data_IF_542222224603
#
_entry.id   IF_542222224603
#
_cell.length_a   1.000
_cell.length_b   1.000
_cell.length_c   1.000
_cell.angle_alpha   90.00
_cell.angle_beta   90.00
_cell.angle_gamma   90.00
#
_symmetry.space_group_name_H-M   'P 1'
#
loop_
_entity.id
_entity.type
_entity.pdbx_description
1 polymer ?
#
# COMPACT_ATOMS: atom_id res chain seq x y z
N UNK A 1 70.27 -38.57 20.46
CA UNK A 1 70.30 -38.32 18.65
C UNK A 1 68.91 -38.40 18.97
N UNK A 2 67.91 -39.42 19.55
CA UNK A 2 66.43 -40.24 19.29
C UNK A 2 65.56 -39.73 19.33
N UNK A 3 65.52 -38.19 20.67
CA UNK A 3 64.52 -37.73 21.01
C UNK A 3 64.37 -36.10 20.13
N UNK A 4 65.62 -35.89 19.93
CA UNK A 4 65.70 -34.91 18.84
C UNK A 4 65.28 -35.01 17.73
N UNK A 5 65.15 -36.11 17.03
CA UNK A 5 64.74 -36.47 15.72
C UNK A 5 63.67 -36.75 15.91
N UNK A 6 62.99 -37.35 16.97
CA UNK A 6 61.11 -37.26 17.17
C UNK A 6 61.18 -36.03 17.46
N UNK A 7 61.60 -34.91 17.91
CA UNK A 7 60.71 -33.73 18.20
C UNK A 7 60.39 -32.60 16.90
N UNK A 8 61.63 -32.44 16.19
CA UNK A 8 62.08 -32.77 14.11
C UNK A 8 60.60 -33.10 13.54
N UNK A 9 60.50 -34.35 13.96
CA UNK A 9 59.28 -34.89 12.99
C UNK A 9 57.73 -34.28 13.57
N UNK A 10 58.02 -34.09 14.83
CA UNK A 10 56.56 -33.57 15.40
C UNK A 10 56.54 -32.52 15.13
N UNK A 11 57.27 -30.96 14.72
CA UNK A 11 57.30 -30.13 14.41
C UNK A 11 56.68 -29.64 12.74
N UNK A 12 57.48 -30.66 12.22
CA UNK A 12 57.32 -30.87 10.75
C UNK A 12 55.42 -31.32 10.28
N UNK A 13 55.32 -32.11 11.46
CA UNK A 13 54.24 -32.32 11.00
C UNK A 13 52.58 -31.19 11.42
N UNK A 14 53.44 -30.58 12.60
CA UNK A 14 52.66 -29.17 12.74
C UNK A 14 52.58 -28.42 12.21
N UNK A 15 53.49 -28.43 11.45
CA UNK A 15 53.93 -27.06 10.34
C UNK A 15 52.97 -27.56 8.86
N UNK A 16 52.72 -28.73 8.87
CA UNK A 16 52.30 -29.33 7.55
C UNK A 16 50.72 -29.27 8.08
N UNK A 17 50.58 -29.36 9.01
CA UNK A 17 48.80 -29.50 9.59
C UNK A 17 48.09 -27.85 9.24
N UNK A 18 49.11 -27.04 9.59
CA UNK A 18 48.95 -25.19 9.50
C UNK A 18 48.87 -24.77 8.40
N UNK A 19 49.72 -25.79 7.08
CA UNK A 19 49.44 -25.45 5.98
C UNK A 19 48.44 -25.69 4.87
N UNK A 20 47.92 -27.24 5.96
CA UNK A 20 47.16 -28.01 4.85
C UNK A 20 45.30 -26.96 5.85
N UNK A 21 45.53 -26.44 6.93
CA UNK A 21 44.77 -25.48 7.36
C UNK A 21 44.09 -24.23 6.49
N UNK A 22 45.22 -23.63 6.25
CA UNK A 22 45.63 -22.71 5.25
C UNK A 22 45.36 -22.89 4.24
N UNK A 23 45.81 -23.74 3.53
CA UNK A 23 45.45 -23.89 2.29
C UNK A 23 43.49 -24.48 1.87
N UNK A 24 43.09 -25.11 2.90
CA UNK A 24 41.54 -25.10 3.07
C UNK A 24 41.13 -24.21 3.16
N UNK A 25 41.10 -22.78 4.11
CA UNK A 25 40.71 -21.58 4.06
C UNK A 25 41.04 -21.25 2.25
N UNK A 26 42.39 -21.32 2.02
CA UNK A 26 42.35 -20.66 0.38
C UNK A 26 41.48 -20.97 -0.67
N UNK A 27 40.88 -22.60 -0.42
CA UNK A 27 40.24 -23.43 -1.41
C UNK A 27 39.04 -22.77 -1.05
N UNK A 28 38.62 -22.52 0.06
CA UNK A 28 36.70 -22.20 0.48
C UNK A 28 36.14 -20.87 0.14
N UNK A 29 37.43 -19.83 1.80
CA UNK A 29 36.91 -18.59 1.38
C UNK A 29 37.67 -17.77 0.16
N UNK A 30 39.08 -18.46 -0.84
CA UNK A 30 39.14 -17.75 -1.50
C UNK A 30 37.72 -17.52 -3.07
N UNK A 31 37.64 -18.80 -3.24
CA UNK A 31 36.76 -18.85 -4.49
C UNK A 31 35.25 -17.77 -3.79
N UNK A 32 34.75 -17.81 -2.65
CA UNK A 32 34.12 -17.45 -2.27
C UNK A 32 34.06 -15.65 -2.28
N UNK A 33 35.10 -15.29 -1.64
CA UNK A 33 35.18 -13.82 -1.56
C UNK A 33 35.35 -13.53 -3.16
N UNK A 34 36.27 -14.21 -4.35
CA UNK A 34 36.15 -13.88 -5.62
C UNK A 34 34.78 -13.79 -6.11
N UNK A 35 33.87 -14.90 -5.91
CA UNK A 35 32.34 -14.61 -6.46
C UNK A 35 31.83 -12.97 -6.01
N UNK A 36 32.03 -13.17 -4.34
CA UNK A 36 31.14 -12.01 -4.07
C UNK A 36 31.57 -10.67 -4.34
N UNK A 37 33.20 -10.86 -4.59
CA UNK A 37 33.42 -9.58 -5.39
C UNK A 37 33.27 -9.40 -6.64
N UNK A 38 33.38 -10.42 -7.30
CA UNK A 38 32.62 -10.74 -9.10
C UNK A 38 31.49 -9.54 -9.11
N UNK A 39 30.67 -11.02 -8.08
CA UNK A 39 28.97 -9.96 -8.08
C UNK A 39 28.61 -8.31 -8.01
N UNK A 40 29.97 -8.06 -7.14
CA UNK A 40 29.68 -6.72 -6.52
C UNK A 40 30.50 -5.95 -7.92
N UNK A 41 30.93 -6.25 -8.51
CA UNK A 41 32.17 -5.58 -9.43
C UNK A 41 31.07 -5.88 -10.92
N UNK A 42 31.23 -7.08 -11.36
CA UNK A 42 30.46 -7.34 -12.18
C UNK A 42 28.87 -8.04 -12.19
N UNK A 43 28.23 -7.74 -11.36
CA UNK A 43 26.82 -8.06 -11.35
C UNK A 43 25.84 -7.91 -12.70
N UNK A 44 25.72 -9.13 -12.94
CA UNK A 44 25.10 -9.47 -15.00
C UNK A 44 24.99 -8.24 -15.08
N UNK A 45 25.69 -8.04 -16.61
CA UNK A 45 25.30 -7.11 -17.14
C UNK A 45 23.95 -7.24 -17.78
N UNK A 46 22.96 -8.21 -17.22
CA UNK A 46 21.54 -8.48 -17.17
C UNK A 46 21.10 -8.04 -16.28
N UNK A 47 21.57 -7.82 -15.39
CA UNK A 47 20.66 -7.33 -14.08
C UNK A 47 20.91 -5.77 -14.36
N UNK A 48 21.73 -5.59 -14.47
CA UNK A 48 21.80 -3.99 -14.80
C UNK A 48 21.60 -3.49 -16.16
N UNK A 49 21.34 -3.88 -17.43
CA UNK A 49 20.40 -3.66 -18.33
C UNK A 49 18.83 -3.41 -17.56
N UNK A 50 18.55 -4.49 -17.31
CA UNK A 50 17.32 -4.45 -16.39
C UNK A 50 16.92 -3.08 -15.48
N UNK A 51 17.72 -3.07 -14.61
CA UNK A 51 17.77 -2.30 -14.12
C UNK A 51 17.77 -0.57 -14.47
N UNK A 52 18.46 -0.51 -15.20
CA UNK A 52 17.97 0.74 -15.94
C UNK A 52 16.96 0.77 -16.96
N UNK A 53 16.53 -0.52 -17.78
CA UNK A 53 15.39 -0.23 -18.60
C UNK A 53 14.39 0.39 -17.12
N UNK A 54 14.13 -0.75 -16.09
CA UNK A 54 13.17 -0.24 -14.78
C UNK A 54 13.07 1.16 -14.77
N UNK A 55 14.29 1.88 -14.66
CA UNK A 55 14.54 3.72 -14.50
C UNK A 55 14.51 4.32 -15.18
N UNK A 56 14.48 3.81 -16.60
CA UNK A 56 13.76 4.64 -17.49
C UNK A 56 12.42 4.48 -17.74
N UNK A 57 11.96 2.85 -17.67
CA UNK A 57 10.42 3.23 -17.77
C UNK A 57 9.92 4.14 -16.45
N UNK A 58 10.21 4.24 -15.48
CA UNK A 58 9.70 4.78 -14.27
C UNK A 58 9.61 6.62 -14.50
N UNK A 59 10.79 6.61 -15.01
CA UNK A 59 11.11 8.18 -15.56
C UNK A 59 10.10 8.90 -16.90
N UNK A 60 9.99 7.89 -17.60
CA UNK A 60 9.22 8.30 -18.44
C UNK A 60 7.39 7.98 -17.98
N UNK A 61 6.72 6.96 -17.34
CA UNK A 61 5.85 7.08 -16.51
C UNK A 61 5.74 8.23 -15.86
N UNK A 62 6.63 8.82 -14.96
CA UNK A 62 6.70 9.95 -14.53
C UNK A 62 6.53 11.22 -15.14
N UNK A 63 7.09 11.42 -16.14
CA UNK A 63 6.94 12.46 -17.14
C UNK A 63 5.17 12.72 -17.75
N UNK A 64 4.82 11.32 -17.59
CA UNK A 64 3.29 11.27 -18.15
C UNK A 64 2.70 12.04 -17.28
N UNK A 65 2.59 11.86 -15.88
CA UNK A 65 2.25 12.40 -15.00
C UNK A 65 2.20 13.63 -14.39
N UNK A 66 3.38 14.17 -14.61
CA UNK A 66 3.97 15.66 -14.28
C UNK A 66 2.83 16.55 -14.48
N UNK A 67 1.86 16.52 -15.48
CA UNK A 67 0.93 17.64 -15.77
C UNK A 67 -0.17 17.36 -14.92
N UNK A 68 -0.49 16.84 -13.91
CA UNK A 68 -1.73 15.76 -13.33
C UNK A 68 -1.67 17.20 -11.88
N UNK A 69 -2.91 18.00 -11.50
CA UNK A 69 -3.20 18.43 -10.80
C UNK A 69 -2.93 17.94 -9.87
N UNK A 70 -3.32 16.91 -9.19
CA UNK A 70 -2.47 15.83 -7.77
C UNK A 70 -1.28 14.89 -7.86
N UNK A 71 -0.59 15.45 -8.73
CA UNK A 71 0.98 15.09 -8.82
C UNK A 71 1.93 15.31 -7.67
N UNK A 72 1.59 16.54 -7.61
CA UNK A 72 2.21 17.40 -6.11
C UNK A 72 2.04 17.00 -4.90
N UNK A 73 0.56 16.00 -4.57
CA UNK A 73 -0.05 15.94 -3.65
C UNK A 73 0.10 15.16 -2.56
N UNK A 74 0.33 14.62 -1.68
CA UNK A 74 0.60 13.88 -0.74
C UNK A 74 -0.32 12.75 -1.16
N UNK A 75 -0.79 11.28 -0.78
CA UNK A 75 -1.62 10.25 -0.78
C UNK A 75 -2.45 10.46 0.43
N UNK A 76 -2.36 11.11 1.12
CA UNK A 76 -3.24 11.28 2.28
C UNK A 76 -3.90 12.48 1.76
N UNK A 77 -3.85 13.37 1.11
CA UNK A 77 -4.15 14.63 0.13
C UNK A 77 -5.16 13.91 -0.50
N UNK A 78 -4.67 13.33 -1.72
CA UNK A 78 -5.33 12.09 -2.65
C UNK A 78 -6.66 11.30 -2.06
N UNK A 79 -6.13 10.67 -1.12
CA UNK A 79 -7.34 9.62 -0.37
C UNK A 79 -8.53 10.66 -0.05
N UNK A 80 -7.92 11.78 0.35
CA UNK A 80 -9.29 12.95 1.24
C UNK A 80 -9.96 13.43 0.38
N UNK A 81 -9.24 13.37 -0.73
CA UNK A 81 -9.94 14.11 -2.45
C UNK A 81 -10.88 12.96 -2.86
N UNK A 82 -10.80 11.34 -2.78
CA UNK A 82 -10.97 10.55 -3.36
C UNK A 82 -12.31 10.51 -2.36
N UNK A 83 -12.75 10.53 -1.22
CA UNK A 83 -13.52 10.76 0.36
C UNK A 83 -14.85 11.81 -0.35
N UNK A 84 -13.93 12.69 -0.76
CA UNK A 84 -15.33 13.83 -1.10
C UNK A 84 -15.37 13.40 -2.27
N UNK A 85 -15.05 12.69 -3.42
CA UNK A 85 -15.94 12.29 -4.56
C UNK A 85 -17.18 10.92 -3.64
N UNK A 86 -16.47 10.35 -3.31
CA UNK A 86 -17.65 9.35 -2.41
C UNK A 86 -18.89 9.67 -1.71
N UNK A 87 -18.79 10.86 -1.18
CA UNK A 87 -19.17 11.89 -0.39
C UNK A 87 -20.30 12.50 -1.55
N UNK A 88 -19.84 13.21 -2.35
CA UNK A 88 -20.65 13.28 -3.67
C UNK A 88 -21.02 12.88 -4.59
N UNK A 89 -20.56 11.41 -4.39
CA UNK A 89 -22.13 10.03 -4.91
C UNK A 89 -23.03 9.98 -4.42
N UNK A 90 -22.94 9.91 -2.68
CA UNK A 90 -23.70 9.63 -1.59
C UNK A 90 -24.74 10.88 -1.73
N UNK A 91 -24.19 11.68 -1.59
CA UNK A 91 -25.43 12.76 -1.51
C UNK A 91 -26.66 12.93 -3.17
N UNK A 92 -25.84 13.03 -3.86
CA UNK A 92 -26.24 12.73 -4.71
C UNK A 92 -27.37 11.35 -4.66
N UNK A 93 -27.16 10.35 -4.11
CA UNK A 93 -28.07 9.21 -4.77
C UNK A 93 -28.99 8.79 -3.47
N UNK A 94 -28.51 9.11 -2.11
CA UNK A 94 -29.12 9.07 -0.77
C UNK A 94 -29.26 9.99 0.23
N UNK A 95 -29.70 11.29 -0.50
CA UNK A 95 -29.76 12.50 0.59
C UNK A 95 -30.40 12.50 1.61
N UNK A 96 -31.66 10.91 1.97
CA UNK A 96 -32.46 11.53 2.85
C UNK A 96 -31.94 10.36 3.48
N UNK A 97 -30.88 10.00 3.50
CA UNK A 97 -30.16 8.62 4.18
C UNK A 97 -28.88 8.30 4.74
N UNK A 98 -28.13 9.50 4.52
CA UNK A 98 -26.37 10.15 4.72
C UNK A 98 -26.15 9.21 6.34
N UNK A 99 -26.96 9.26 7.07
CA UNK A 99 -26.80 8.80 9.02
C UNK A 99 -26.21 7.72 8.39
N UNK A 100 -26.58 6.33 7.68
CA UNK A 100 -26.35 5.02 7.65
C UNK A 100 -24.95 4.90 6.99
N UNK A 101 -24.19 5.73 6.70
CA UNK A 101 -23.26 5.82 6.23
C UNK A 101 -22.00 6.54 6.88
N UNK A 102 -22.36 7.51 8.17
CA UNK A 102 -21.72 8.42 8.80
C UNK A 102 -20.47 7.00 9.17
N UNK A 103 -20.75 5.88 10.20
CA UNK A 103 -19.97 5.41 10.40
C UNK A 103 -18.40 4.67 9.29
N UNK A 104 -19.12 4.50 8.50
CA UNK A 104 -17.91 4.29 7.23
C UNK A 104 -17.06 5.47 6.85
N UNK A 105 -18.02 6.45 6.69
CA UNK A 105 -16.83 7.88 6.34
C UNK A 105 -15.83 7.96 7.45
N UNK A 106 -16.65 8.19 8.32
CA UNK A 106 -15.77 8.07 9.42
C UNK A 106 -14.40 7.14 10.06
N UNK A 107 -14.57 6.32 9.38
CA UNK A 107 -13.17 5.15 9.05
C UNK A 107 -12.75 5.57 7.73
N UNK A 108 -13.16 5.96 6.43
CA UNK A 108 -12.47 6.64 5.43
C UNK A 108 -11.60 7.78 5.69
N UNK A 109 -12.26 8.47 6.56
CA UNK A 109 -11.38 9.89 7.21
C UNK A 109 -10.27 9.68 7.89
N UNK A 110 -10.03 8.45 8.31
CA UNK A 110 -9.45 8.51 9.87
C UNK A 110 -7.56 7.92 9.12
N UNK A 111 -8.04 7.60 7.42
CA UNK A 111 -6.91 7.78 6.77
C UNK A 111 -5.88 9.09 6.95
N UNK A 112 -6.57 10.21 6.84
CA UNK A 112 -5.72 11.28 7.12
C UNK A 112 -5.13 12.03 8.12
N UNK A 113 -5.56 10.72 9.56
CA UNK A 113 -4.84 11.53 10.77
C UNK A 113 -4.29 10.29 11.28
N UNK A 114 -4.40 9.16 11.27
CA UNK A 114 -4.09 7.74 11.37
C UNK A 114 -2.20 7.56 11.03
N UNK A 115 -1.41 7.12 11.72
CA UNK A 115 -0.21 6.64 12.23
C UNK A 115 0.16 5.17 11.40
N UNK A 116 -1.49 4.23 11.65
CA UNK A 116 -0.59 2.82 11.39
C UNK A 116 -1.94 2.60 10.10
N UNK A 117 -1.11 3.09 9.15
CA UNK A 117 -1.61 2.72 7.57
C UNK A 117 -1.77 1.34 7.89
N UNK A 118 -1.33 0.27 8.09
CA UNK A 118 -1.36 -1.31 7.65
C UNK A 118 -2.52 -1.37 8.21
N UNK A 119 -3.20 -0.96 9.53
CA UNK A 119 -4.41 -1.58 10.44
C UNK A 119 -5.27 -0.91 9.94
N UNK A 120 -5.33 0.65 9.11
CA UNK A 120 -6.17 1.17 8.48
C UNK A 120 -6.44 0.16 7.32
N UNK A 121 -5.60 -0.18 6.61
CA UNK A 121 -5.86 -0.72 5.18
C UNK A 121 -6.51 -2.04 5.40
N UNK A 122 -6.54 -3.21 6.48
CA UNK A 122 -7.08 -4.16 6.80
C UNK A 122 -8.10 -4.30 7.33
N UNK A 123 -8.98 -2.99 8.01
CA UNK A 123 -9.99 -2.60 8.79
C UNK A 123 -11.25 -2.20 7.44
N UNK A 124 -10.61 -1.46 6.44
CA UNK A 124 -11.52 -0.66 5.38
C UNK A 124 -11.18 -1.36 4.42
N UNK A 125 -10.71 -2.56 4.43
CA UNK A 125 -11.19 -3.57 3.40
C UNK A 125 -12.01 -5.34 3.60
N UNK A 126 -11.77 -5.12 5.28
CA UNK A 126 -12.50 -5.98 5.91
C UNK A 126 -14.38 -5.08 5.96
N UNK A 127 -14.16 -3.73 5.90
CA UNK A 127 -15.26 -3.10 6.06
C UNK A 127 -15.99 -2.71 4.56
N UNK A 128 -15.48 -3.38 3.63
CA UNK A 128 -15.38 -3.66 2.39
C UNK A 128 -17.26 -4.16 1.30
N UNK A 129 -17.82 -3.38 1.19
CA UNK A 129 -19.29 -4.26 0.28
C UNK A 129 -18.94 -6.08 -0.31
N UNK A 130 -18.02 -6.28 -0.22
CA UNK A 130 -17.15 -7.40 -1.34
C UNK A 130 -17.50 -8.32 0.00
N UNK A 131 -16.91 -7.67 1.28
CA UNK A 131 -16.55 -8.68 2.09
C UNK A 131 -17.13 -8.92 2.92
N UNK A 132 -17.62 -7.93 3.56
CA UNK A 132 -19.66 -8.21 4.40
C UNK A 132 -19.86 -8.82 3.96
N UNK A 133 -20.45 -8.84 2.53
CA UNK A 133 -21.47 -9.73 1.17
C UNK A 133 -21.08 -10.64 1.27
N UNK A 134 -20.08 -11.20 1.17
CA UNK A 134 -19.65 -12.74 0.85
C UNK A 134 -19.79 -13.41 2.58
N UNK A 135 -19.56 -13.21 3.62
CA UNK A 135 -19.65 -13.98 4.95
C UNK A 135 -21.38 -13.89 5.54
N UNK A 136 -21.67 -15.08 5.96
CA UNK A 136 -23.35 -15.14 6.45
C UNK A 136 -23.35 -14.53 7.98
N UNK A 137 -22.40 -14.72 8.53
CA UNK A 137 -21.30 -13.79 9.77
C UNK A 137 -20.73 -13.54 10.23
N UNK A 138 -20.48 -12.63 10.95
CA UNK A 138 -19.42 -11.91 12.01
C UNK A 138 -18.38 -13.38 11.94
N UNK A 139 -19.11 -14.50 12.76
CA UNK A 139 -18.19 -15.69 13.42
C UNK A 139 -17.16 -16.15 11.61
N UNK A 140 -18.40 -15.93 10.77
CA UNK A 140 -17.45 -17.04 9.58
C UNK A 140 -16.34 -16.30 8.76
N UNK A 141 -16.60 -14.93 9.01
CA UNK A 141 -15.08 -13.63 8.97
C UNK A 141 -14.32 -14.00 9.52
N UNK A 142 -14.27 -13.84 11.09
CA UNK A 142 -13.14 -14.35 11.87
C UNK A 142 -12.59 -15.41 11.80
N UNK A 143 -13.49 -16.54 11.41
CA UNK A 143 -12.71 -17.84 11.07
C UNK A 143 -11.95 -17.58 10.02
N UNK A 144 -12.23 -17.59 8.93
CA UNK A 144 -11.40 -17.06 7.94
C UNK A 144 -9.88 -16.52 7.91
N UNK A 145 -10.00 -15.33 8.32
CA UNK A 145 -9.08 -14.64 8.76
C UNK A 145 -7.94 -15.47 9.75
N UNK A 146 -8.29 -15.76 10.66
CA UNK A 146 -7.73 -16.64 11.96
C UNK A 146 -7.23 -17.95 11.16
N UNK A 147 -7.84 -18.30 10.01
CA UNK A 147 -7.55 -19.23 9.39
C UNK A 147 -6.36 -19.21 7.87
N UNK A 148 -5.94 -17.71 7.59
CA UNK A 148 -5.38 -17.14 6.38
C UNK A 148 -4.25 -16.40 7.33
N UNK A 149 -4.42 -16.01 8.59
CA UNK A 149 -3.17 -15.71 9.60
C UNK A 149 -3.51 -14.09 10.02
N UNK A 150 -4.36 -13.90 9.24
CA UNK A 150 -4.77 -12.25 9.43
C UNK A 150 -5.46 -11.99 10.59
N UNK A 151 -5.64 -10.70 10.95
CA UNK A 151 -6.56 -9.89 11.82
C UNK A 151 -7.94 -9.78 10.90
N UNK A 152 -8.78 -10.16 11.29
CA UNK A 152 -10.61 -9.03 11.15
C UNK A 152 -10.68 -8.38 12.33
N UNK A 153 -10.28 -6.74 11.57
CA UNK A 153 -10.52 -5.71 12.45
C UNK A 153 -11.85 -5.31 12.66
N UNK A 154 -12.99 -5.48 12.26
CA UNK A 154 -14.32 -5.43 12.49
C UNK A 154 -14.47 -5.60 14.03
N UNK A 155 -15.63 -4.85 15.06
CA UNK A 155 -16.53 -6.13 15.92
C UNK A 155 -17.44 -6.40 15.02
N UNK A 156 -18.04 -7.54 15.80
CA UNK A 156 -19.63 -7.85 15.58
C UNK A 156 -20.46 -6.91 15.35
N UNK A 157 -20.39 -5.92 16.55
CA UNK A 157 -21.90 -4.54 15.99
C UNK A 157 -21.67 -4.22 14.32
N UNK A 158 -20.00 -3.35 14.16
CA UNK A 158 -19.95 -2.76 12.68
C UNK A 158 -20.40 -3.77 11.56
N UNK A 159 -19.39 -5.61 11.86
CA UNK A 159 -20.12 -6.06 10.89
C UNK A 159 -21.98 -6.06 10.35
N UNK A 160 -22.71 -6.72 11.77
CA UNK A 160 -24.22 -6.52 11.70
C UNK A 160 -24.55 -4.99 10.56
N UNK A 161 -24.07 -4.19 11.25
CA UNK A 161 -24.41 -2.65 10.60
C UNK A 161 -24.09 -2.49 9.00
N UNK A 162 -22.69 -2.93 9.19
CA UNK A 162 -22.23 -2.59 7.09
C UNK A 162 -23.61 -3.77 6.75
N UNK A 163 -23.20 -5.11 6.97
CA UNK A 163 -24.47 -5.91 6.40
C UNK A 163 -25.34 -5.32 5.74
N UNK A 164 -26.40 -5.26 7.37
CA UNK A 164 -27.47 -4.41 7.21
C UNK A 164 -27.46 -3.35 6.06
N UNK A 165 -26.49 -2.69 6.09
CA UNK A 165 -26.56 -1.71 5.24
C UNK A 165 -26.22 -1.81 3.55
N UNK A 166 -25.64 -2.79 3.56
CA UNK A 166 -25.30 -3.04 2.20
C UNK A 166 -26.05 -4.21 1.57
N UNK A 167 -26.95 -4.61 2.21
CA UNK A 167 -28.22 -5.46 1.97
C UNK A 167 -29.47 -4.86 1.59
N UNK A 168 -29.65 -3.49 1.95
CA UNK A 168 -30.38 -2.38 1.73
C UNK A 168 -29.81 -2.10 0.52
N UNK A 169 -29.06 -1.30 0.05
CA UNK A 169 -28.48 -0.95 -0.82
C UNK A 169 -27.80 -1.75 -1.86
N UNK A 170 -27.62 -2.81 -2.10
CA UNK A 170 -26.77 -3.64 -3.03
C UNK A 170 -27.35 -3.53 -4.53
N UNK A 171 -28.84 -3.77 -4.21
CA UNK A 171 -29.97 -3.95 -5.71
C UNK A 171 -30.53 -2.67 -6.04
N UNK A 172 -30.00 -1.91 -6.05
CA UNK A 172 -29.75 -0.46 -6.13
C UNK A 172 -29.38 -0.10 -7.38
N UNK A 173 -29.54 0.72 -8.30
CA UNK A 173 -28.62 0.60 -9.58
C UNK A 173 -27.45 1.80 -9.46
N UNK A 174 -27.24 2.36 -8.03
CA UNK A 174 -26.26 3.58 -7.68
C UNK A 174 -25.40 2.88 -7.21
N UNK A 175 -25.27 1.51 -6.35
CA UNK A 175 -24.70 0.77 -5.94
C UNK A 175 -23.71 0.69 -6.19
N UNK A 176 -23.36 -0.16 -7.13
CA UNK A 176 -22.01 0.00 -8.45
C UNK A 176 -21.23 0.87 -7.97
N UNK A 177 -22.12 2.17 -8.89
CA UNK A 177 -21.29 3.45 -8.85
C UNK A 177 -20.55 3.99 -6.80
N UNK A 178 -21.36 3.74 -5.85
CA UNK A 178 -19.99 3.82 -4.76
C UNK A 178 -19.43 3.05 -4.21
N UNK A 179 -19.94 1.71 -4.83
CA UNK A 179 -18.50 0.73 -4.73
C UNK A 179 -17.38 1.08 -5.28
N UNK A 180 -17.88 0.98 -6.56
CA UNK A 180 -16.40 1.37 -7.03
C UNK A 180 -15.44 3.03 -6.72
N UNK A 181 -16.38 4.23 -6.58
CA UNK A 181 -15.65 4.82 -5.55
C UNK A 181 -14.97 4.34 -3.76
N UNK A 182 -15.91 3.69 -3.57
CA UNK A 182 -15.09 3.03 -2.53
C UNK A 182 -13.32 2.38 -2.74
N UNK A 183 -13.49 2.06 -3.55
CA UNK A 183 -12.43 0.94 -4.30
C UNK A 183 -11.09 2.24 -4.45
N UNK A 184 -11.59 2.88 -5.21
CA UNK A 184 -10.56 4.38 -5.51
C UNK A 184 -9.64 4.88 -4.44
N UNK A 185 -10.62 4.80 -2.91
CA UNK A 185 -9.98 5.44 -2.09
C UNK A 185 -8.93 4.40 -1.29
N UNK A 186 -9.38 3.38 -1.21
CA UNK A 186 -8.56 2.04 -1.02
C UNK A 186 -7.15 1.72 -1.52
N UNK A 187 -7.20 2.06 -2.91
CA UNK A 187 -6.38 2.03 -4.41
C UNK A 187 -5.40 2.71 -4.41
N UNK A 188 -5.64 4.07 -3.79
CA UNK A 188 -5.04 5.29 -3.96
C UNK A 188 -3.95 4.96 -2.57
N UNK A 189 -4.06 4.05 -1.48
CA UNK A 189 -3.13 3.60 -0.55
C UNK A 189 -2.50 2.61 -0.88
N UNK A 190 -3.13 1.45 -1.74
CA UNK A 190 -2.60 0.34 -1.67
C UNK A 190 -1.60 -0.12 -3.06
N UNK A 191 -1.95 0.44 -3.75
CA UNK A 191 -1.78 -0.06 -5.28
C UNK A 191 -0.44 0.00 -5.37
N UNK A 192 0.43 1.11 -4.74
CA UNK A 192 1.87 1.35 -4.48
C UNK A 192 3.00 0.88 -3.64
N UNK A 193 2.29 0.04 -2.59
CA UNK A 193 3.32 -0.66 -1.46
C UNK A 193 4.40 -1.13 -1.88
N UNK A 194 4.71 -1.85 -3.35
CA UNK A 194 6.18 -2.18 -3.66
C UNK A 194 7.18 -1.59 -4.21
N UNK A 195 6.62 0.02 -3.82
CA UNK A 195 7.33 1.28 -4.93
C UNK A 195 7.95 2.08 -3.76
N UNK A 196 8.39 2.25 -2.73
CA UNK A 196 8.93 3.02 -1.66
C UNK A 196 9.97 4.20 -2.12
N UNK A 197 10.09 4.00 -3.45
CA UNK A 197 11.61 4.95 -3.78
C UNK A 197 10.47 6.03 -4.59
N UNK A 198 8.73 6.01 -5.16
CA UNK A 198 8.37 6.67 -6.24
C UNK A 198 7.58 7.30 -5.40
N UNK A 199 7.90 8.50 -5.07
CA UNK A 199 7.14 9.66 -4.33
C UNK A 199 5.74 10.52 -5.10
N UNK A 200 5.28 9.50 -6.45
CA UNK A 200 4.43 9.81 -7.05
C UNK A 200 4.07 8.80 -8.36
N UNK A 201 3.28 7.88 -7.60
CA UNK A 201 2.81 6.24 -7.99
C UNK A 201 2.05 6.67 -9.30
N UNK A 202 2.35 6.45 -10.25
CA UNK A 202 1.15 6.47 -11.25
C UNK A 202 -0.32 5.83 -10.89
N UNK A 203 -0.38 5.08 -10.02
CA UNK A 203 -1.70 3.69 -9.81
C UNK A 203 -2.80 4.79 -9.06
N UNK A 204 -1.46 5.60 -7.73
CA UNK A 204 -2.50 6.59 -7.17
C UNK A 204 -3.61 8.01 -7.90
N UNK A 205 -2.55 8.54 -8.79
CA UNK A 205 -3.26 8.82 -10.06
C UNK A 205 -4.03 8.54 -10.99
N UNK A 206 -4.01 7.29 -11.15
CA UNK A 206 -5.06 6.66 -12.09
C UNK A 206 -6.55 6.71 -11.28
N UNK A 207 -6.20 6.21 -9.94
CA UNK A 207 -7.49 6.02 -8.82
C UNK A 207 -8.46 7.51 -8.99
N UNK A 208 -7.62 8.35 -8.74
CA UNK A 208 -8.16 9.96 -9.03
C UNK A 208 -8.77 10.33 -10.10
N UNK A 209 -8.45 10.00 -11.94
CA UNK A 209 -9.03 9.59 -12.98
C UNK A 209 -10.56 8.86 -12.86
N UNK A 210 -10.12 7.48 -12.49
CA UNK A 210 -11.12 6.74 -12.18
C UNK A 210 -12.39 7.44 -11.81
N UNK A 211 -12.16 7.93 -10.38
CA UNK A 211 -13.06 8.57 -9.54
C UNK A 211 -13.64 9.60 -10.63
N UNK A 212 -13.20 10.68 -11.01
CA UNK A 212 -13.72 11.04 -11.74
C UNK A 212 -14.73 10.81 -13.23
N UNK A 213 -13.60 10.13 -13.58
CA UNK A 213 -15.18 9.31 -14.85
C UNK A 213 -16.12 8.41 -13.80
N UNK A 214 -16.29 8.31 -13.12
CA UNK A 214 -17.12 7.64 -12.57
C UNK A 214 -18.41 8.75 -12.33
N UNK A 215 -17.40 9.59 -11.53
CA UNK A 215 -18.76 10.57 -11.43
C UNK A 215 -19.28 11.05 -12.41
N UNK A 216 -18.67 11.49 -13.69
CA UNK A 216 -18.95 12.52 -14.77
C UNK A 216 -19.47 11.26 -16.04
N UNK A 217 -19.25 10.52 -16.01
CA UNK A 217 -20.02 8.95 -16.64
C UNK A 217 -21.92 8.93 -15.82
N UNK A 218 -21.93 9.07 -14.57
CA UNK A 218 -23.21 9.18 -14.20
C UNK A 218 -23.83 10.45 -13.58
N UNK A 219 -23.61 11.52 -14.46
CA UNK A 219 -23.74 12.85 -13.91
C UNK A 219 -23.84 13.86 -12.59
N UNK A 220 -22.71 12.97 -11.88
CA UNK A 220 -22.60 13.50 -10.35
C UNK A 220 -21.37 14.79 -10.55
N UNK A 221 -22.35 15.70 -9.75
CA UNK A 221 -21.06 16.80 -10.17
C UNK A 221 -19.99 16.10 -8.85
N UNK A 222 -18.94 16.80 -9.64
CA UNK A 222 -17.49 16.72 -8.88
C UNK A 222 -17.21 17.84 -7.51
N UNK A 223 -16.40 17.33 -6.86
CA UNK A 223 -16.41 18.00 -5.22
C UNK A 223 -16.04 19.35 -5.51
N UNK A 224 -17.23 20.27 -5.02
CA UNK A 224 -17.12 21.80 -5.48
C UNK A 224 -16.50 23.31 -4.54
N UNK A 225 -16.54 22.17 -2.97
CA UNK A 225 -16.17 22.62 -2.07
C UNK A 225 -14.50 23.48 -2.03
N UNK A 226 -13.87 24.53 -2.63
CA UNK A 226 -13.31 25.64 -2.70
C UNK A 226 -12.35 25.79 -1.38
N UNK A 227 -13.15 25.40 -0.44
CA UNK A 227 -12.12 25.28 1.16
C UNK A 227 -11.70 23.81 1.39
N UNK A 228 -12.27 23.13 1.18
CA UNK A 228 -11.54 22.01 1.43
C UNK A 228 -11.03 20.97 0.42
N UNK A 229 -11.06 21.41 -1.25
CA UNK A 229 -9.97 21.59 -1.78
C UNK A 229 -8.62 22.34 -2.10
N UNK A 230 -8.67 23.52 -1.58
CA UNK A 230 -7.73 24.54 -1.10
C UNK A 230 -6.91 23.73 -0.28
N UNK A 231 -7.45 23.35 1.11
CA UNK A 231 -6.63 22.68 2.25
C UNK A 231 -5.85 21.69 1.53
N UNK A 232 -6.78 20.71 0.58
CA UNK A 232 -5.68 19.47 0.15
C UNK A 232 -4.85 19.57 -0.93
N UNK A 233 -4.81 20.82 -1.74
CA UNK A 233 -3.77 20.71 -2.70
C UNK A 233 -2.83 21.46 -1.65
N UNK A 234 -2.49 21.77 -0.60
CA UNK A 234 -1.48 22.57 0.15
C UNK A 234 -0.59 21.56 0.69
N UNK A 235 -1.56 20.32 0.78
CA UNK A 235 -0.57 18.93 1.37
C UNK A 235 0.33 18.13 -0.10
N UNK A 236 1.59 18.79 0.63
CA UNK A 236 2.49 18.42 -0.83
C UNK A 236 3.68 17.39 -0.26
N UNK A 237 3.79 17.24 1.20
CA UNK A 237 4.54 16.49 1.67
C UNK A 237 4.63 15.36 1.36
N UNK A 238 5.95 14.74 0.66
CA UNK A 238 6.26 13.44 -0.04
C UNK A 238 5.48 11.84 0.45
N UNK A 239 4.94 11.32 -0.30
CA UNK A 239 5.01 9.57 0.24
C UNK A 239 3.19 9.82 0.54
N UNK A 240 3.14 9.46 1.82
CA UNK A 240 1.74 9.58 2.46
C UNK A 240 1.77 11.05 2.75
N UNK A 241 2.57 11.80 3.21
CA UNK A 241 2.47 13.39 3.68
C UNK A 241 2.29 13.21 5.73
N UNK A 242 2.06 14.42 6.19
CA UNK A 242 1.94 14.39 7.39
C UNK A 242 0.65 14.68 7.86
N UNK A 243 -0.17 13.54 8.98
CA UNK A 243 -1.14 13.72 9.12
C UNK A 243 -1.97 14.97 9.00
N UNK A 244 -3.27 14.79 9.23
CA UNK A 244 -4.17 16.01 9.24
C UNK A 244 -5.43 15.54 9.40
N UNK A 245 -6.31 16.29 10.51
CA UNK A 245 -7.71 15.88 11.03
C UNK A 245 -8.58 16.57 9.55
N UNK A 246 -8.55 15.58 8.96
CA UNK A 246 -9.68 15.80 7.73
C UNK A 246 -11.52 15.79 8.09
N UNK A 247 -11.64 15.12 9.23
CA UNK A 247 -13.53 15.19 9.45
C UNK A 247 -13.94 16.48 9.10
N UNK A 248 -12.82 17.62 9.50
CA UNK A 248 -13.85 19.30 9.15
C UNK A 248 -13.52 19.29 7.54
N UNK A 249 -13.47 18.35 6.55
CA UNK A 249 -13.54 18.75 5.42
C UNK A 249 -14.65 17.90 4.41
N UNK A 250 -15.09 16.96 5.96
CA UNK A 250 -16.33 16.26 5.21
C UNK A 250 -17.43 17.26 5.53
N UNK A 251 -18.28 16.85 4.23
CA UNK A 251 -20.03 17.85 4.35
C UNK A 251 -20.95 17.08 4.45
N UNK A 252 -20.97 15.48 5.14
CA UNK A 252 -21.91 14.26 5.58
C UNK A 252 -21.70 14.55 7.07
N UNK A 253 -20.22 14.41 7.72
CA UNK A 253 -19.69 14.21 9.50
C UNK A 253 -20.03 15.25 9.95
#
# INVERSE_FOLDING_TARGET
>A
GLVLCLLLIIAALLLLALICQHLWLLFFVGPLSLYGLYRCFFGSTEERKQTRERKTAIKAERRKWQGHRFFPISKRGRAAYLILCFEAALKFYNSENLDRWKWLLGELWQITSTWDIDRWVGRIDDASPETILEYRSYQEGEEYNKKVGSWYDLTEEEFISLKKLYEQEKDKPFFPVIYGLYKTVLDVITLDWGDLEINHTPAALSAIDEAEQILTEHSIPLPQDQQALNFIMKHRDGHYGKPFDGIPLSSIL
#
